data_IF_922750654424
#
_entry.id   IF_922750654424
#
_cell.length_a   1.000
_cell.length_b   1.000
_cell.length_c   1.000
_cell.angle_alpha   90.00
_cell.angle_beta   90.00
_cell.angle_gamma   90.00
#
_symmetry.space_group_name_H-M   'P 1'
#
loop_
_entity.id
_entity.type
_entity.pdbx_description
1 polymer ?
#
# COMPACT_ATOMS: atom_id res chain seq x y z
N UNK A 1 28.74 -3.85 -8.06
CA UNK A 1 27.43 -3.67 -8.21
C UNK A 1 26.89 -2.03 -8.21
N UNK A 2 26.67 -1.63 -9.32
CA UNK A 2 26.85 -0.03 -9.61
C UNK A 2 25.34 0.47 -8.38
N UNK A 3 25.29 1.79 -8.24
CA UNK A 3 24.23 1.96 -7.67
C UNK A 3 22.60 1.88 -8.44
N UNK A 4 22.80 2.26 -9.95
CA UNK A 4 21.83 1.85 -10.47
C UNK A 4 21.42 0.54 -10.60
N UNK A 5 21.79 -0.44 -10.45
CA UNK A 5 21.57 -1.82 -10.44
C UNK A 5 20.75 -2.49 -9.34
N UNK A 6 21.09 -1.76 -8.65
CA UNK A 6 20.66 -1.40 -6.71
C UNK A 6 19.11 -0.82 -7.22
N UNK A 7 18.93 0.26 -7.53
CA UNK A 7 18.18 0.85 -7.50
C UNK A 7 16.90 0.05 -8.27
N UNK A 8 17.29 -0.43 -9.37
CA UNK A 8 16.63 -1.19 -10.18
C UNK A 8 15.97 -2.55 -9.63
N UNK A 9 16.86 -3.10 -8.35
CA UNK A 9 16.44 -4.28 -8.29
C UNK A 9 15.38 -3.40 -7.00
N UNK A 10 15.27 -2.70 -5.93
CA UNK A 10 14.65 -1.70 -5.52
C UNK A 10 12.68 -1.81 -5.88
N UNK A 11 12.93 -1.68 -7.10
CA UNK A 11 12.10 -0.92 -8.41
C UNK A 11 11.48 -2.35 -8.43
N UNK A 12 11.66 -3.42 -8.82
CA UNK A 12 11.17 -4.54 -8.94
C UNK A 12 10.55 -5.17 -8.03
N UNK A 13 11.09 -5.41 -6.62
CA UNK A 13 10.91 -5.36 -5.31
C UNK A 13 9.32 -4.68 -5.13
N UNK A 14 9.90 -3.71 -4.85
CA UNK A 14 8.16 -2.66 -4.45
C UNK A 14 7.27 -2.47 -6.06
N UNK A 15 7.46 -3.29 -6.87
CA UNK A 15 6.69 -3.39 -7.76
C UNK A 15 5.58 -5.01 -7.53
N UNK A 16 6.78 -5.60 -7.18
CA UNK A 16 5.93 -6.76 -6.78
C UNK A 16 4.96 -6.73 -5.03
N UNK A 17 5.59 -6.14 -4.25
CA UNK A 17 5.10 -5.67 -2.92
C UNK A 17 3.72 -4.75 -3.31
N UNK A 18 3.68 -4.00 -4.11
CA UNK A 18 2.53 -3.12 -4.83
C UNK A 18 0.85 -4.24 -4.83
N UNK A 19 1.60 -5.18 -5.27
CA UNK A 19 0.22 -6.26 -5.93
C UNK A 19 -0.86 -6.57 -4.62
N UNK A 20 -2.07 -6.54 -4.81
CA UNK A 20 -2.49 -7.05 -4.12
C UNK A 20 -3.07 -7.86 -2.75
N UNK A 21 -2.40 -9.13 -3.64
CA UNK A 21 -1.78 -10.37 -3.07
C UNK A 21 -0.80 -10.26 -1.91
N UNK A 22 0.21 -9.42 -2.68
CA UNK A 22 1.40 -9.28 -1.75
C UNK A 22 0.89 -8.08 -0.41
N UNK A 23 0.08 -7.02 -1.14
CA UNK A 23 -0.41 -6.32 0.43
C UNK A 23 -1.32 -6.97 1.53
N UNK A 24 -2.11 -7.94 0.57
CA UNK A 24 -3.12 -8.62 1.26
C UNK A 24 -2.13 -9.75 2.68
N UNK A 25 -0.99 -10.65 2.28
CA UNK A 25 -0.12 -11.06 2.56
C UNK A 25 0.49 -10.18 3.75
N UNK A 26 0.91 -9.19 3.34
CA UNK A 26 2.03 -8.03 3.91
C UNK A 26 1.30 -8.09 5.50
N UNK A 27 -0.60 -7.40 5.13
CA UNK A 27 -1.19 -7.04 6.31
C UNK A 27 -1.81 -8.22 7.01
N UNK A 28 -1.66 -9.39 6.59
CA UNK A 28 -1.95 -10.24 7.40
C UNK A 28 -1.09 -10.69 8.37
N UNK A 29 0.74 -10.81 7.94
CA UNK A 29 2.04 -10.84 8.54
C UNK A 29 1.90 -9.90 10.05
N UNK A 30 1.70 -8.42 9.55
CA UNK A 30 1.80 -7.37 10.40
C UNK A 30 0.28 -7.25 11.31
N UNK A 31 -0.45 -8.39 11.29
CA UNK A 31 -1.44 -8.52 12.32
C UNK A 31 -2.39 -7.68 12.07
N UNK A 32 -2.55 -6.67 11.19
CA UNK A 32 -3.61 -5.85 10.25
C UNK A 32 -4.99 -6.10 9.67
N UNK A 33 -5.76 -6.04 9.55
CA UNK A 33 -7.22 -6.05 8.88
C UNK A 33 -6.74 -6.29 7.60
N UNK A 34 -6.65 -7.03 5.75
CA UNK A 34 -6.26 -6.73 5.24
C UNK A 34 -7.29 -6.39 4.56
N UNK A 35 -8.68 -6.05 4.70
CA UNK A 35 -9.37 -4.99 4.34
C UNK A 35 -9.41 -3.35 4.86
N UNK A 36 -8.80 -3.49 5.71
CA UNK A 36 -8.17 -1.81 6.26
C UNK A 36 -7.18 -1.27 6.27
N UNK A 37 -6.15 -2.11 5.30
CA UNK A 37 -4.71 -2.18 5.53
C UNK A 37 -4.57 -1.95 3.54
N UNK A 38 -5.29 -2.27 2.78
CA UNK A 38 -5.81 -1.48 1.40
C UNK A 38 -6.84 -0.47 1.76
N UNK A 39 -6.44 0.58 2.74
CA UNK A 39 -7.19 1.62 2.86
C UNK A 39 -7.38 1.89 1.35
N UNK A 40 -8.47 2.66 1.18
CA UNK A 40 -9.19 3.52 0.00
C UNK A 40 -8.11 4.33 -0.40
N UNK A 41 -7.22 4.09 -1.36
CA UNK A 41 -6.72 4.98 -2.36
C UNK A 41 -7.34 6.01 -3.14
N UNK A 42 -8.99 5.94 -2.90
CA UNK A 42 -9.98 7.02 -3.67
C UNK A 42 -10.63 8.07 -2.50
N UNK A 43 -9.96 8.14 -1.22
CA UNK A 43 -10.63 9.43 -0.36
C UNK A 43 -10.11 10.19 0.40
N UNK A 44 -9.15 10.83 -0.76
CA UNK A 44 -8.34 12.07 0.18
C UNK A 44 -8.78 13.42 -1.07
N UNK A 45 -9.71 13.22 -1.98
CA UNK A 45 -10.21 14.19 -2.60
C UNK A 45 -11.88 13.94 -2.57
N UNK A 46 -12.02 13.73 -1.53
CA UNK A 46 -13.73 14.18 -0.82
C UNK A 46 -14.63 14.53 0.56
N UNK A 47 -13.11 15.35 0.38
CA UNK A 47 -13.66 16.64 1.43
C UNK A 47 -15.01 16.51 1.48
N UNK A 48 -15.97 16.53 2.73
CA UNK A 48 -17.02 16.65 3.43
C UNK A 48 -17.21 16.03 4.99
N UNK A 49 -16.76 16.76 5.66
CA UNK A 49 -17.23 16.72 7.22
C UNK A 49 -18.54 16.48 7.20
N UNK A 50 -19.08 15.80 7.43
CA UNK A 50 -20.65 16.47 7.74
C UNK A 50 -20.67 15.45 9.56
N UNK A 51 -20.21 16.40 10.44
CA UNK A 51 -20.86 17.04 11.80
C UNK A 51 -22.19 17.48 12.18
N UNK A 52 -23.06 16.79 12.90
CA UNK A 52 -24.27 16.79 13.55
C UNK A 52 -25.37 16.24 12.57
N UNK A 53 -26.53 15.77 13.05
CA UNK A 53 -27.20 16.11 14.22
C UNK A 53 -28.17 14.50 14.71
#
# INVERSE_FOLDING_TARGET
MSEEEQEDKIDKVLKVLSKPFSKHILATLAGVDPGKFIGKINSQNGEKQDKKE
#
